data_IF_010184762646
#
_entry.id   IF_010184762646
#
_cell.length_a   1.000
_cell.length_b   1.000
_cell.length_c   1.000
_cell.angle_alpha   90.00
_cell.angle_beta   90.00
_cell.angle_gamma   90.00
#
_symmetry.space_group_name_H-M   'P 1'
#
loop_
_entity.id
_entity.type
_entity.pdbx_description
1 polymer ?
#
# COMPACT_ATOMS: atom_id res chain seq x y z
N UNK A 1 -8.18 28.33 -8.99
CA UNK A 1 -8.73 26.93 -9.30
C UNK A 1 -7.50 26.37 -8.56
N UNK A 2 -7.35 26.25 -7.37
CA UNK A 2 -5.74 24.90 -7.03
C UNK A 2 -6.00 23.85 -7.19
N UNK A 3 -5.78 23.39 -8.32
CA UNK A 3 -5.50 22.04 -8.94
C UNK A 3 -5.00 21.00 -7.80
N UNK A 4 -5.57 20.26 -6.74
CA UNK A 4 -4.79 19.66 -5.73
C UNK A 4 -3.96 18.74 -6.27
N UNK A 5 -3.09 18.54 -5.64
CA UNK A 5 -1.64 17.67 -6.32
C UNK A 5 -2.23 16.13 -6.00
N UNK A 6 -1.55 15.50 -6.93
CA UNK A 6 -1.93 14.03 -7.50
C UNK A 6 -1.20 13.27 -5.78
N UNK A 7 -0.28 13.69 -5.30
CA UNK A 7 -0.61 13.25 -4.23
C UNK A 7 -1.22 13.28 -3.27
N UNK A 8 -1.85 14.58 -2.86
CA UNK A 8 -3.11 14.92 -2.04
C UNK A 8 -3.93 13.77 -2.29
N UNK A 9 -4.73 13.92 -3.62
CA UNK A 9 -5.36 12.82 -3.76
C UNK A 9 -5.29 11.14 -4.01
N UNK A 10 -3.61 10.42 -3.33
CA UNK A 10 -3.45 9.26 -3.50
C UNK A 10 -3.81 9.26 -1.59
N UNK A 11 -3.50 10.31 -1.26
CA UNK A 11 -3.55 10.11 0.51
C UNK A 11 -5.00 9.92 0.76
N UNK A 12 -5.69 10.82 0.21
CA UNK A 12 -7.45 10.72 0.80
C UNK A 12 -7.68 9.17 0.17
N UNK A 13 -7.60 8.54 -1.11
CA UNK A 13 -7.33 7.51 -1.37
C UNK A 13 -7.01 6.15 -0.49
N UNK A 14 -6.33 6.35 -0.16
CA UNK A 14 -5.91 5.33 0.82
C UNK A 14 -6.26 5.32 1.79
N UNK A 15 -6.85 6.45 2.58
CA UNK A 15 -7.43 7.11 4.06
C UNK A 15 -9.00 6.44 3.41
N UNK A 16 -9.80 6.20 2.70
CA UNK A 16 -10.71 5.70 2.20
C UNK A 16 -10.48 4.04 2.38
N UNK A 17 -9.58 3.59 1.91
CA UNK A 17 -9.58 2.17 1.37
C UNK A 17 -9.46 1.67 2.88
N UNK A 18 -8.37 2.24 3.76
CA UNK A 18 -8.19 1.94 4.74
C UNK A 18 -9.61 1.82 5.72
N UNK A 19 -10.32 2.62 5.90
CA UNK A 19 -12.24 2.63 6.93
C UNK A 19 -12.39 1.32 5.90
N UNK A 20 -12.39 0.73 4.82
CA UNK A 20 -12.98 -0.19 4.33
C UNK A 20 -12.41 -1.64 4.38
N UNK A 21 -11.21 -1.85 4.09
CA UNK A 21 -10.41 -2.80 3.76
C UNK A 21 -9.52 -3.17 5.08
N UNK A 22 -9.48 -4.64 5.34
CA UNK A 22 -7.98 -4.71 5.86
C UNK A 22 -6.58 -4.13 5.71
N UNK A 23 -5.69 -3.72 5.98
CA UNK A 23 -4.61 -2.81 6.03
C UNK A 23 -4.02 -3.67 5.01
N UNK A 24 -4.04 -5.09 5.03
CA UNK A 24 -3.16 -5.74 4.30
C UNK A 24 -3.82 -6.12 3.20
N UNK A 25 -4.92 -5.55 2.55
CA UNK A 25 -5.41 -5.86 1.25
C UNK A 25 -4.87 -4.81 0.65
N UNK A 26 -5.12 -3.26 1.54
CA UNK A 26 -4.78 -1.79 0.65
C UNK A 26 -3.08 -1.53 0.12
N UNK A 27 -2.37 -2.49 1.10
CA UNK A 27 -0.74 -2.56 1.06
C UNK A 27 -0.29 -3.26 -0.20
N UNK A 28 -1.17 -5.05 -0.58
CA UNK A 28 -1.18 -5.35 -1.63
C UNK A 28 -1.76 -4.37 -2.97
N UNK A 29 -2.84 -4.12 -3.34
CA UNK A 29 -3.31 -2.96 -3.97
C UNK A 29 -2.24 -2.10 -4.40
N UNK A 30 -1.65 -1.05 -2.94
CA UNK A 30 -0.81 0.16 -3.82
C UNK A 30 0.86 -0.72 -4.53
N UNK A 31 0.97 -1.62 -3.84
CA UNK A 31 1.64 -2.63 -4.68
C UNK A 31 1.57 -2.95 -6.06
N UNK A 32 0.66 -3.51 -6.12
CA UNK A 32 -0.01 -3.99 -7.40
C UNK A 32 0.19 -2.33 -8.80
N UNK A 33 -0.71 -1.25 -8.24
CA UNK A 33 -1.05 0.35 -8.67
C UNK A 33 -0.22 0.74 -9.34
N UNK A 34 1.35 0.29 -8.22
CA UNK A 34 2.97 1.20 -8.35
C UNK A 34 1.81 2.55 -8.48
N UNK A 35 1.41 3.05 -7.72
CA UNK A 35 0.71 4.39 -7.56
C UNK A 35 1.76 5.13 -6.95
N UNK A 36 2.38 6.23 -7.85
CA UNK A 36 3.93 6.61 -7.61
C UNK A 36 4.56 6.16 -8.46
N UNK A 37 5.32 6.86 -9.50
CA UNK A 37 6.36 5.98 -10.14
C UNK A 37 7.62 5.88 -9.56
N UNK A 38 7.83 4.83 -8.64
CA UNK A 38 9.26 4.79 -8.27
C UNK A 38 9.21 4.95 -6.33
N UNK A 39 8.62 3.74 -5.49
CA UNK A 39 9.72 3.00 -4.62
C UNK A 39 9.17 2.03 -3.47
N UNK A 40 8.16 1.39 -4.20
CA UNK A 40 7.47 0.32 -3.91
C UNK A 40 8.65 -0.42 -3.18
N UNK A 41 9.73 -0.64 -3.28
CA UNK A 41 10.71 -1.39 -2.44
C UNK A 41 11.23 -0.58 -1.09
N UNK A 42 10.97 0.88 -1.57
CA UNK A 42 11.10 1.52 -0.24
C UNK A 42 9.89 1.37 0.93
N UNK A 43 9.06 1.43 0.24
CA UNK A 43 7.65 1.65 1.32
C UNK A 43 7.50 0.48 1.64
N UNK A 44 7.84 -0.70 0.77
CA UNK A 44 7.61 -2.00 1.67
C UNK A 44 8.83 -2.06 2.70
N UNK A 45 10.31 -1.84 2.33
CA UNK A 45 11.16 -2.15 3.11
C UNK A 45 10.86 -1.26 4.93
N UNK A 46 10.53 0.24 4.38
CA UNK A 46 9.30 1.23 6.18
C UNK A 46 8.60 0.27 6.31
N UNK A 47 7.39 -0.07 5.92
CA UNK A 47 6.59 -0.53 6.31
C UNK A 47 6.47 -1.68 7.16
N UNK A 48 7.04 -2.76 6.52
CA UNK A 48 7.69 -4.37 6.80
C UNK A 48 9.05 -4.57 7.32
N UNK A 49 9.76 -3.92 8.00
CA UNK A 49 11.28 -3.97 8.33
C UNK A 49 11.25 -5.75 8.44
N UNK A 50 12.80 -6.37 7.84
CA UNK A 50 12.56 -7.38 8.05
C UNK A 50 11.99 -8.21 6.86
N UNK A 51 10.95 -8.07 6.45
CA UNK A 51 10.08 -9.08 5.82
C UNK A 51 10.30 -9.11 4.31
N UNK A 52 10.00 -9.93 3.53
CA UNK A 52 10.51 -10.31 2.18
C UNK A 52 8.42 -10.34 1.66
N UNK A 53 8.67 -10.04 0.43
CA UNK A 53 7.66 -9.99 -0.36
C UNK A 53 7.14 -11.81 -0.15
N UNK A 54 7.82 -12.64 -0.39
CA UNK A 54 7.45 -14.27 0.04
C UNK A 54 6.74 -13.93 1.52
N UNK A 55 7.51 -13.34 2.64
CA UNK A 55 6.93 -14.05 4.35
C UNK A 55 5.64 -12.94 4.11
N UNK A 56 5.10 -11.72 3.79
CA UNK A 56 3.63 -10.99 3.38
C UNK A 56 3.18 -12.04 2.53
N UNK A 57 3.52 -12.76 1.37
CA UNK A 57 2.29 -12.94 0.87
C UNK A 57 1.81 -14.86 1.68
N UNK A 58 2.78 -15.49 2.76
CA UNK A 58 2.54 -16.25 3.56
C UNK A 58 1.24 -16.27 4.40
N UNK A 59 1.43 -14.99 4.93
CA UNK A 59 0.71 -14.09 6.25
C UNK A 59 -0.53 -13.60 5.62
N UNK A 60 -0.68 -13.73 4.24
CA UNK A 60 -1.84 -13.09 3.94
C UNK A 60 -2.70 -14.15 3.64
N UNK A 61 -2.02 -15.35 3.28
CA UNK A 61 -2.70 -16.78 2.97
C UNK A 61 -3.05 -17.65 3.86
N UNK A 62 -2.27 -17.40 5.36
CA UNK A 62 -2.43 -18.61 6.55
C UNK A 62 -3.55 -17.59 7.60
N UNK A 63 -4.66 -16.78 7.05
CA UNK A 63 -5.75 -16.00 7.54
C UNK A 63 -6.85 -16.99 6.79
N UNK A 64 -7.01 -17.95 6.02
CA UNK A 64 -7.91 -18.57 5.15
C UNK A 64 -8.53 -19.85 6.11
#
# INVERSE_FOLDING_TARGET
MEVESEQATVEEAVTVLLERMPPSKVARLLSAWRVGRGDYVQWRDKLFPGETVESLCQKATAGK
#
